data_IF_357263171454
#
_entry.id   IF_357263171454
#
_cell.length_a   1.000
_cell.length_b   1.000
_cell.length_c   1.000
_cell.angle_alpha   90.00
_cell.angle_beta   90.00
_cell.angle_gamma   90.00
#
_symmetry.space_group_name_H-M   'P 1'
#
loop_
_entity.id
_entity.type
_entity.pdbx_description
1 polymer ?
#
# COMPACT_ATOMS: atom_id res chain seq x y z
N UNK A 1 -85.51 -1.76 -10.19
CA UNK A 1 -84.58 -0.79 -9.62
C UNK A 1 -83.58 -1.23 -8.78
N UNK A 2 -82.58 -1.53 -8.84
CA UNK A 2 -81.54 -1.44 -8.35
C UNK A 2 -81.06 -0.01 -7.01
N UNK A 3 -81.27 -0.81 -5.31
CA UNK A 3 -81.48 -0.04 -4.76
C UNK A 3 -80.03 0.17 -3.59
N UNK A 4 -79.23 0.99 -4.45
CA UNK A 4 -77.79 1.38 -4.35
C UNK A 4 -78.45 1.77 -2.25
N UNK A 5 -77.73 0.99 -1.37
CA UNK A 5 -77.38 1.04 -0.45
C UNK A 5 -76.09 2.03 -0.11
N UNK A 6 -76.45 3.76 -0.28
CA UNK A 6 -75.11 4.25 0.23
C UNK A 6 -74.56 4.17 1.56
N UNK A 7 -73.65 3.72 2.01
CA UNK A 7 -73.34 3.64 3.73
C UNK A 7 -74.16 4.91 4.03
N UNK A 8 -74.56 5.10 5.44
CA UNK A 8 -75.37 5.91 6.08
C UNK A 8 -74.08 5.85 6.50
N UNK A 9 -73.37 7.21 6.17
CA UNK A 9 -72.28 7.66 6.86
C UNK A 9 -73.35 8.60 8.05
N UNK A 10 -73.78 8.12 9.18
CA UNK A 10 -74.13 8.47 10.25
C UNK A 10 -73.04 9.25 11.08
N UNK A 11 -72.46 10.66 10.81
CA UNK A 11 -71.30 11.24 11.57
C UNK A 11 -72.38 11.50 12.94
N UNK A 12 -72.22 10.57 14.05
CA UNK A 12 -72.40 11.40 15.21
C UNK A 12 -71.16 12.16 15.24
N UNK A 13 -71.59 12.95 15.82
CA UNK A 13 -70.38 14.08 16.42
C UNK A 13 -69.46 13.52 17.35
N UNK A 14 -68.70 13.05 17.04
CA UNK A 14 -67.56 12.30 17.65
C UNK A 14 -67.27 13.78 19.08
N UNK A 15 -66.85 12.63 20.14
CA UNK A 15 -66.66 13.87 21.05
C UNK A 15 -65.19 14.03 20.90
N UNK A 16 -64.62 15.09 21.52
CA UNK A 16 -63.02 16.04 21.24
C UNK A 16 -62.09 15.15 21.65
N UNK A 17 -62.60 13.83 22.54
CA UNK A 17 -61.88 13.16 23.11
C UNK A 17 -61.14 11.41 21.84
N UNK A 18 -62.24 11.25 21.29
CA UNK A 18 -62.27 10.30 20.07
C UNK A 18 -61.28 11.10 19.21
N UNK A 19 -61.55 12.53 18.68
CA UNK A 19 -60.74 13.06 18.14
C UNK A 19 -59.12 13.30 18.12
N UNK A 20 -59.01 13.46 19.80
CA UNK A 20 -57.49 13.74 20.34
C UNK A 20 -56.61 11.99 20.29
N UNK A 21 -57.68 11.27 20.39
CA UNK A 21 -56.89 9.70 20.65
C UNK A 21 -56.41 9.38 19.20
N UNK A 22 -57.91 9.57 17.89
CA UNK A 22 -57.58 9.40 16.73
C UNK A 22 -55.78 10.27 16.25
N UNK A 23 -56.20 11.42 16.63
CA UNK A 23 -54.86 12.58 16.31
C UNK A 23 -53.74 11.53 16.99
N UNK A 24 -53.47 11.13 18.29
CA UNK A 24 -52.47 10.52 19.06
C UNK A 24 -51.85 9.35 18.79
N UNK A 25 -53.17 8.09 18.07
CA UNK A 25 -52.50 6.76 17.34
C UNK A 25 -52.04 7.28 15.97
N UNK A 26 -52.22 8.28 14.84
CA UNK A 26 -51.47 8.24 14.31
C UNK A 26 -50.28 8.99 14.19
N UNK A 27 -50.28 10.15 15.10
CA UNK A 27 -48.96 10.32 15.61
C UNK A 27 -48.24 9.84 16.07
N UNK A 28 -48.15 8.44 16.84
CA UNK A 28 -47.49 7.76 17.58
C UNK A 28 -47.19 6.85 16.97
N UNK A 29 -48.38 6.58 15.24
CA UNK A 29 -47.93 5.44 14.34
C UNK A 29 -46.70 5.96 13.71
N UNK A 30 -46.79 6.97 13.22
CA UNK A 30 -45.77 8.34 12.38
C UNK A 30 -44.62 8.75 12.56
N UNK A 31 -44.26 9.04 14.21
CA UNK A 31 -42.98 9.45 15.03
C UNK A 31 -42.29 8.25 15.14
N UNK A 32 -43.07 6.35 15.69
CA UNK A 32 -42.83 5.44 16.11
C UNK A 32 -41.95 5.01 14.61
N UNK A 33 -42.55 4.93 13.85
CA UNK A 33 -41.98 4.63 12.48
C UNK A 33 -40.74 5.19 11.99
N UNK A 34 -40.47 7.00 12.58
CA UNK A 34 -39.26 7.62 11.98
C UNK A 34 -38.25 7.33 12.92
N UNK A 35 -38.85 6.80 14.21
CA UNK A 35 -37.88 6.42 15.46
C UNK A 35 -37.03 5.11 14.93
N UNK A 36 -38.01 4.13 14.55
CA UNK A 36 -37.70 2.81 14.22
C UNK A 36 -36.73 2.79 12.99
N UNK A 37 -37.28 3.50 11.78
CA UNK A 37 -35.94 3.99 11.02
C UNK A 37 -34.79 4.70 11.51
N UNK A 38 -34.95 5.48 12.49
CA UNK A 38 -33.53 5.86 12.39
C UNK A 38 -32.36 5.33 13.54
N UNK A 39 -33.20 4.35 14.46
CA UNK A 39 -32.17 2.96 14.78
C UNK A 39 -32.20 2.33 14.28
N UNK A 40 -32.57 1.56 12.82
CA UNK A 40 -32.44 0.67 12.24
C UNK A 40 -30.66 1.13 11.42
N UNK A 41 -31.44 2.48 10.92
CA UNK A 41 -30.32 3.17 10.08
C UNK A 41 -28.86 2.99 11.10
N UNK A 42 -28.97 3.45 12.30
CA UNK A 42 -28.08 3.61 12.95
C UNK A 42 -27.14 2.48 13.47
N UNK A 43 -28.04 1.29 13.71
CA UNK A 43 -27.20 0.24 13.56
C UNK A 43 -26.59 -0.32 12.45
N UNK A 44 -27.46 -0.25 11.40
CA UNK A 44 -26.55 -1.16 10.18
C UNK A 44 -25.35 0.30 10.09
N UNK A 45 -25.28 1.55 10.34
CA UNK A 45 -23.87 2.25 9.80
C UNK A 45 -22.78 1.68 10.83
N UNK A 46 -23.29 1.55 12.10
CA UNK A 46 -22.20 0.93 12.93
C UNK A 46 -22.13 -0.85 12.48
N UNK A 47 -22.11 -1.46 12.10
CA UNK A 47 -22.23 -2.72 11.38
C UNK A 47 -21.44 -2.29 10.30
N UNK A 48 -21.36 -1.60 9.08
CA UNK A 48 -20.80 -1.14 8.17
C UNK A 48 -19.62 -0.67 8.57
N UNK A 49 -19.35 0.23 9.54
CA UNK A 49 -18.43 0.92 10.38
C UNK A 49 -17.03 -0.28 11.23
N UNK A 50 -17.92 -1.09 11.72
CA UNK A 50 -17.18 -2.20 12.30
C UNK A 50 -16.17 -3.23 11.17
N UNK A 51 -17.04 -3.44 10.13
CA UNK A 51 -16.46 -4.32 8.68
C UNK A 51 -15.86 -3.26 8.40
N UNK A 52 -15.91 -2.33 8.01
CA UNK A 52 -14.71 -1.61 7.54
C UNK A 52 -13.25 -1.38 8.25
N UNK A 53 -13.57 -1.26 9.33
CA UNK A 53 -12.39 -1.07 10.46
C UNK A 53 -11.52 -2.67 10.61
N UNK A 54 -12.41 -3.79 10.59
CA UNK A 54 -11.79 -4.78 10.34
C UNK A 54 -10.89 -5.43 9.58
N UNK A 55 -11.72 -4.89 8.34
CA UNK A 55 -10.69 -5.09 6.97
C UNK A 55 -9.48 -4.32 6.49
N UNK A 56 -9.40 -2.97 7.12
CA UNK A 56 -8.69 -2.20 7.03
C UNK A 56 -7.40 -2.28 8.12
N UNK A 57 -7.68 -3.01 9.36
CA UNK A 57 -6.72 -3.32 10.62
C UNK A 57 -6.04 -4.56 9.83
N UNK A 58 -6.54 -5.41 8.71
CA UNK A 58 -6.15 -6.72 8.09
C UNK A 58 -5.26 -6.02 7.18
N UNK A 59 -5.40 -5.01 6.42
CA UNK A 59 -5.27 -5.11 5.22
C UNK A 59 -3.75 -4.16 5.92
N UNK A 60 -3.93 -3.07 6.82
CA UNK A 60 -2.43 -2.48 7.82
C UNK A 60 -1.48 -3.22 8.22
N UNK A 61 -1.96 -4.33 8.89
CA UNK A 61 -1.46 -5.15 9.25
C UNK A 61 -0.35 -5.96 8.30
N UNK A 62 -0.90 -6.46 7.00
CA UNK A 62 -0.12 -6.81 5.74
C UNK A 62 0.46 -5.82 5.16
N UNK A 63 0.38 -4.32 4.88
CA UNK A 63 1.13 -3.25 4.32
C UNK A 63 2.34 -3.51 5.55
N UNK A 64 2.19 -3.74 7.08
CA UNK A 64 3.69 -3.46 7.82
C UNK A 64 4.39 -4.43 8.09
N UNK A 65 3.92 -5.72 7.46
CA UNK A 65 4.88 -6.62 7.39
C UNK A 65 6.20 -6.69 6.38
N UNK A 66 5.27 -6.08 5.27
CA UNK A 66 5.80 -6.11 4.04
C UNK A 66 6.59 -4.42 4.19
N UNK A 67 6.30 -3.64 4.51
CA UNK A 67 7.33 -2.55 4.82
C UNK A 67 8.41 -3.10 5.52
N UNK A 68 8.25 -3.80 7.03
CA UNK A 68 9.44 -4.35 7.62
C UNK A 68 10.25 -5.34 6.47
N UNK A 69 9.73 -6.13 5.74
CA UNK A 69 10.58 -6.73 5.09
C UNK A 69 11.59 -6.07 3.58
N UNK A 70 11.05 -4.92 3.15
CA UNK A 70 11.51 -4.44 2.24
C UNK A 70 12.48 -3.73 2.82
N UNK A 71 12.42 -2.56 3.84
CA UNK A 71 13.50 -1.82 4.97
C UNK A 71 14.68 -2.92 5.12
N UNK A 72 14.19 -4.19 5.29
CA UNK A 72 15.69 -5.02 5.72
C UNK A 72 16.15 -5.53 4.54
N UNK A 73 15.54 -5.65 3.31
CA UNK A 73 16.34 -5.94 2.35
C UNK A 73 16.86 -4.38 1.37
N UNK A 74 16.06 -3.29 1.88
CA UNK A 74 16.61 -2.24 1.01
C UNK A 74 18.20 -2.17 2.18
N UNK A 75 18.45 -2.46 3.42
CA UNK A 75 19.86 -2.13 4.50
C UNK A 75 20.74 -3.46 4.05
N UNK A 76 19.89 -4.46 3.22
CA UNK A 76 21.08 -5.61 3.17
C UNK A 76 21.44 -5.29 1.90
N UNK A 77 21.56 -4.57 0.86
CA UNK A 77 21.97 -3.59 -0.05
C UNK A 77 22.59 -2.76 0.06
N UNK A 78 22.41 -1.71 1.44
CA UNK A 78 23.70 -0.87 1.36
C UNK A 78 25.64 -1.55 1.18
N UNK A 79 25.68 -2.68 2.27
CA UNK A 79 27.07 -2.94 2.22
C UNK A 79 27.17 -2.91 0.77
N UNK A 80 26.71 -3.89 0.02
CA UNK A 80 26.64 -4.29 -1.32
C UNK A 80 26.99 -2.83 -2.09
N UNK A 81 26.08 -2.01 -2.17
CA UNK A 81 26.06 -0.90 -3.34
C UNK A 81 27.45 -0.23 -2.46
N UNK A 82 27.93 -0.13 -1.58
CA UNK A 82 29.50 0.16 -0.81
C UNK A 82 30.27 -0.55 -1.85
N UNK A 83 30.36 -1.69 -1.65
CA UNK A 83 31.13 -2.95 -2.39
C UNK A 83 31.64 -2.41 -4.23
N UNK A 84 30.43 -2.18 -4.58
CA UNK A 84 30.41 -1.82 -5.68
C UNK A 84 31.26 -0.60 -5.85
N UNK A 85 30.20 0.24 -5.43
CA UNK A 85 31.44 2.05 -5.29
C UNK A 85 32.55 1.43 -5.32
N UNK A 86 33.46 0.85 -4.51
CA UNK A 86 34.79 0.42 -4.37
C UNK A 86 35.28 0.07 -5.62
N UNK A 87 34.80 -1.25 -5.70
CA UNK A 87 34.58 -1.90 -7.60
C UNK A 87 34.95 -1.61 -8.31
N UNK A 88 34.20 -0.14 -8.68
CA UNK A 88 34.30 0.67 -10.13
C UNK A 88 35.14 1.81 -9.84
N UNK A 89 35.20 2.55 -8.84
CA UNK A 89 36.37 3.44 -8.51
C UNK A 89 37.41 3.13 -8.70
N UNK A 90 38.15 1.93 -7.85
CA UNK A 90 39.44 1.24 -8.09
C UNK A 90 39.64 -0.05 -8.59
N UNK A 91 39.17 0.23 -9.69
CA UNK A 91 39.08 -1.11 -11.19
C UNK A 91 39.75 -1.76 -11.28
N UNK A 92 41.25 -0.61 -11.52
CA UNK A 92 42.45 -1.35 -11.79
C UNK A 92 42.86 -2.58 -10.33
N UNK A 93 42.51 -2.07 -9.29
CA UNK A 93 42.94 -3.25 -8.04
C UNK A 93 42.12 -5.09 -8.38
N UNK A 94 40.77 -4.49 -9.31
CA UNK A 94 40.13 -5.77 -9.44
C UNK A 94 40.43 -6.23 -10.97
N UNK A 95 41.65 -6.17 -11.41
CA UNK A 95 41.90 -6.32 -12.51
C UNK A 95 40.85 -5.83 -13.78
N UNK A 96 39.92 -4.80 -13.52
CA UNK A 96 39.15 -4.38 -13.98
C UNK A 96 38.03 -5.26 -14.30
N UNK A 97 37.58 -6.30 -13.42
CA UNK A 97 36.20 -7.27 -13.14
C UNK A 97 35.41 -6.61 -12.33
N UNK A 98 34.28 -6.68 -13.27
CA UNK A 98 32.83 -5.84 -12.03
C UNK A 98 32.64 -7.10 -11.55
N UNK A 99 32.15 -6.60 -10.06
CA UNK A 99 31.19 -7.43 -9.48
C UNK A 99 30.01 -6.87 -9.33
N UNK A 100 29.68 -6.50 -10.15
CA UNK A 100 28.04 -6.00 -10.30
C UNK A 100 27.26 -6.65 -11.46
N UNK A 101 25.59 -6.54 -11.77
CA UNK A 101 25.10 -7.42 -12.27
C UNK A 101 24.79 -9.05 -12.06
N UNK A 102 23.85 -9.59 -11.35
CA UNK A 102 23.45 -10.99 -11.57
C UNK A 102 24.32 -11.87 -10.29
N UNK A 103 25.00 -11.14 -10.44
CA UNK A 103 26.64 -11.42 -9.36
C UNK A 103 25.89 -10.70 -8.07
N UNK A 104 24.54 -9.82 -7.87
CA UNK A 104 24.49 -9.29 -6.81
C UNK A 104 23.06 -9.30 -7.15
N UNK A 105 22.39 -8.59 -6.09
CA UNK A 105 21.03 -8.57 -5.93
C UNK A 105 20.87 -7.15 -5.93
N UNK A 106 21.53 -6.03 -6.48
CA UNK A 106 21.54 -4.78 -6.79
C UNK A 106 20.62 -4.86 -8.00
N UNK A 107 20.23 -5.58 -8.45
CA UNK A 107 19.69 -5.81 -10.11
C UNK A 107 18.48 -6.50 -9.98
N UNK A 108 17.89 -7.13 -8.89
CA UNK A 108 16.57 -7.50 -9.22
C UNK A 108 15.09 -6.38 -9.01
N UNK A 109 14.46 -7.31 -9.30
CA UNK A 109 12.72 -6.93 -10.16
C UNK A 109 12.25 -5.96 -9.55
N UNK A 110 12.26 -5.93 -7.97
CA UNK A 110 11.52 -5.34 -7.01
C UNK A 110 12.41 -4.56 -6.43
N UNK A 111 11.81 -3.51 -5.78
CA UNK A 111 12.68 -2.86 -4.67
C UNK A 111 11.77 -1.86 -3.87
N UNK A 112 10.57 -2.08 -4.37
CA UNK A 112 9.39 -1.09 -4.07
C UNK A 112 7.81 -1.90 -3.95
N UNK A 113 7.44 -1.45 -3.26
CA UNK A 113 6.07 -1.91 -2.68
C UNK A 113 5.25 -1.22 -2.77
N UNK A 114 3.48 -1.68 -3.09
CA UNK A 114 2.64 -0.92 -3.19
C UNK A 114 1.87 -1.27 -1.74
N UNK A 115 1.19 -0.35 -1.05
CA UNK A 115 0.20 -0.93 -0.40
C UNK A 115 -0.90 -0.79 -0.98
N UNK A 116 -2.07 -1.93 -0.49
CA UNK A 116 -3.36 -1.67 -0.42
C UNK A 116 -4.27 -0.92 0.53
N UNK A 117 -4.82 -0.17 -0.39
CA UNK A 117 -5.75 1.38 0.01
C UNK A 117 -7.28 0.56 -0.32
N UNK A 118 -7.27 -0.18 -0.52
CA UNK A 118 -8.82 -0.84 -0.77
C UNK A 118 -10.07 -0.77 -0.12
N UNK A 119 -9.59 -0.94 1.23
CA UNK A 119 -10.40 -0.40 2.18
C UNK A 119 -11.20 0.78 2.29
N UNK A 120 -9.87 1.89 2.11
CA UNK A 120 -9.64 3.47 2.48
C UNK A 120 -10.13 3.84 1.12
N UNK A 121 -10.12 3.30 -0.16
CA UNK A 121 -10.58 3.74 -1.11
C UNK A 121 -12.20 3.67 -1.08
N UNK A 122 -12.62 2.39 -1.17
CA UNK A 122 -13.96 2.42 -0.62
C UNK A 122 -14.88 3.19 0.62
N UNK A 123 -14.02 2.99 1.69
CA UNK A 123 -14.63 4.66 1.93
C UNK A 123 -15.12 5.93 1.61
N UNK A 124 -13.91 6.30 0.58
CA UNK A 124 -13.69 7.71 0.18
C UNK A 124 -15.00 7.40 -0.91
N UNK A 125 -14.62 6.90 -1.86
CA UNK A 125 -15.48 6.68 -3.33
C UNK A 125 -17.14 6.63 -2.81
N UNK A 126 -17.46 6.03 -1.97
CA UNK A 126 -19.06 5.25 -1.04
C UNK A 126 -19.19 6.56 -0.02
N UNK A 127 -18.06 7.71 -0.02
CA UNK A 127 -18.99 8.79 1.09
C UNK A 127 -19.16 8.29 2.39
N UNK A 128 -18.25 7.07 2.73
CA UNK A 128 -18.53 6.29 3.88
C UNK A 128 -17.63 7.08 4.87
N UNK A 129 -16.85 7.59 4.55
CA UNK A 129 -15.43 7.77 5.90
C UNK A 129 -16.29 8.96 6.64
N UNK A 130 -17.54 9.30 6.55
CA UNK A 130 -18.85 10.01 7.39
C UNK A 130 -19.42 8.52 9.17
N UNK A 131 -19.08 7.41 8.37
CA UNK A 131 -19.73 6.83 9.19
C UNK A 131 -18.96 5.99 10.26
N UNK A 132 -17.19 6.46 10.07
CA UNK A 132 -16.53 6.63 11.30
C UNK A 132 -16.67 7.64 12.05
N UNK A 133 -17.37 7.18 12.94
CA UNK A 133 -18.26 8.30 13.83
C UNK A 133 -16.36 8.75 14.91
N UNK A 134 -15.02 7.89 14.96
CA UNK A 134 -14.51 8.73 15.75
C UNK A 134 -14.11 9.52 14.88
N UNK A 135 -13.65 10.77 15.34
CA UNK A 135 -13.03 11.67 14.21
C UNK A 135 -11.24 11.57 14.32
N UNK A 136 -11.12 11.04 15.45
CA UNK A 136 -9.43 10.95 15.75
C UNK A 136 -8.74 9.61 14.61
N UNK A 137 -9.31 8.17 14.69
CA UNK A 137 -9.45 7.26 13.68
C UNK A 137 -9.61 8.16 12.38
N UNK A 138 -10.87 8.76 11.78
CA UNK A 138 -11.16 9.58 10.32
C UNK A 138 -10.19 9.88 9.63
N UNK A 139 -9.51 11.02 11.18
CA UNK A 139 -8.28 11.66 10.89
C UNK A 139 -7.01 10.93 10.30
N UNK A 140 -6.42 9.53 11.07
CA UNK A 140 -6.01 9.38 10.64
C UNK A 140 -5.88 8.12 9.56
N UNK A 141 -6.56 7.88 8.80
CA UNK A 141 -7.19 7.13 8.08
C UNK A 141 -6.75 7.98 6.57
N UNK A 142 -7.36 9.27 6.69
CA UNK A 142 -6.63 10.58 5.59
C UNK A 142 -6.00 10.56 5.73
N UNK A 143 -4.71 11.06 7.25
CA UNK A 143 -3.48 10.63 6.87
C UNK A 143 -2.61 10.33 6.29
N UNK A 144 -2.99 8.67 6.51
CA UNK A 144 -2.11 7.23 6.18
C UNK A 144 -2.05 7.62 4.56
N UNK A 145 -3.59 8.09 4.40
CA UNK A 145 -3.89 7.28 2.77
C UNK A 145 -3.12 8.09 1.97
N UNK A 146 -3.21 9.46 2.39
CA UNK A 146 -2.24 10.84 1.71
C UNK A 146 -0.94 10.95 2.02
N UNK A 147 -0.61 10.21 2.79
CA UNK A 147 1.29 9.69 2.78
C UNK A 147 1.22 9.16 2.14
N UNK A 148 0.97 8.01 2.64
CA UNK A 148 1.29 6.84 1.41
C UNK A 148 1.55 7.04 -0.69
N UNK A 149 0.27 7.66 -1.15
CA UNK A 149 -0.44 7.97 -2.19
C UNK A 149 1.13 9.13 -2.39
N UNK A 150 1.31 9.87 -1.62
CA UNK A 150 1.82 10.75 -2.23
C UNK A 150 3.88 10.92 -1.91
N UNK A 151 3.95 9.90 -1.22
CA UNK A 151 5.05 9.35 -0.63
C UNK A 151 5.56 7.87 -1.46
N UNK A 152 5.22 6.89 -1.79
CA UNK A 152 5.08 5.58 -1.69
C UNK A 152 4.44 5.32 -3.54
N UNK A 153 3.20 6.01 -4.01
CA UNK A 153 2.87 5.57 -5.29
C UNK A 153 2.99 6.07 -6.39
N UNK A 154 2.73 7.23 -5.92
CA UNK A 154 3.07 8.69 -7.18
C UNK A 154 4.79 9.01 -7.52
N UNK A 155 5.49 9.37 -6.45
CA UNK A 155 7.21 9.91 -6.08
C UNK A 155 7.81 8.75 -6.07
N UNK A 156 8.01 7.72 -5.91
CA UNK A 156 9.13 7.07 -5.17
C UNK A 156 9.59 5.57 -6.03
N UNK A 157 8.32 5.15 -5.95
CA UNK A 157 8.26 3.66 -6.83
C UNK A 157 9.45 3.74 -8.53
N UNK A 158 8.67 4.66 -9.42
CA UNK A 158 9.39 4.98 -10.93
C UNK A 158 10.78 5.46 -10.51
N UNK A 159 11.34 6.24 -9.31
CA UNK A 159 12.43 6.60 -9.23
C UNK A 159 13.71 5.57 -8.95
N UNK A 160 13.03 4.78 -8.30
CA UNK A 160 13.87 3.85 -7.34
C UNK A 160 13.91 2.72 -8.71
N UNK A 161 13.12 2.35 -9.26
CA UNK A 161 13.25 1.42 -10.58
C UNK A 161 14.43 2.05 -11.71
N UNK A 162 13.63 3.76 -12.09
CA UNK A 162 14.70 4.10 -12.73
C UNK A 162 16.46 4.30 -12.48
N UNK A 163 16.92 4.09 -11.40
CA UNK A 163 17.84 4.45 -10.98
C UNK A 163 18.59 3.11 -10.63
N UNK A 164 18.07 1.79 -10.71
CA UNK A 164 18.24 0.98 -11.31
C UNK A 164 18.73 0.44 -12.39
N UNK A 165 17.73 0.80 -13.43
CA UNK A 165 17.67 0.78 -14.73
C UNK A 165 18.69 1.85 -15.36
N UNK A 166 18.95 2.58 -14.90
CA UNK A 166 20.60 3.35 -14.98
C UNK A 166 21.50 2.77 -14.98
N UNK A 167 21.98 1.82 -13.78
CA UNK A 167 23.05 1.03 -13.49
C UNK A 167 23.00 0.06 -14.32
N UNK A 168 21.85 -0.57 -14.55
CA UNK A 168 21.91 -1.78 -16.07
C UNK A 168 22.27 -1.53 -17.15
N UNK A 169 22.08 -0.24 -17.60
CA UNK A 169 22.10 0.58 -19.41
C UNK A 169 23.75 0.90 -19.07
N UNK A 170 24.27 1.09 -18.36
CA UNK A 170 25.74 1.75 -17.75
C UNK A 170 26.77 0.38 -17.62
N UNK A 171 26.14 -1.18 -16.88
CA UNK A 171 26.98 -1.95 -16.98
C UNK A 171 27.06 -3.00 -18.31
N UNK A 172 25.44 -2.62 -19.14
CA UNK A 172 25.47 -3.15 -20.16
C UNK A 172 26.26 -2.31 -21.38
N UNK A 173 26.64 -1.35 -21.39
CA UNK A 173 27.12 -0.84 -22.75
C UNK A 173 29.29 -0.58 -21.85
N UNK A 174 29.30 -1.23 -20.65
CA UNK A 174 30.87 -0.71 -20.41
C UNK A 174 31.71 -2.67 -20.27
N UNK A 175 30.76 -3.72 -20.27
CA UNK A 175 31.02 -5.22 -19.56
C UNK A 175 30.87 -5.77 -20.65
N UNK A 176 31.88 -6.96 -20.84
CA UNK A 176 32.45 -7.88 -21.67
C UNK A 176 31.37 -9.32 -21.18
N UNK A 177 29.34 -9.23 -22.01
CA UNK A 177 28.70 -10.21 -21.29
C UNK A 177 29.33 -11.78 -22.05
N UNK A 178 30.40 -11.88 -22.85
CA UNK A 178 30.94 -13.34 -23.37
C UNK A 178 30.83 -14.19 -22.57
N UNK A 179 31.14 -14.34 -20.81
CA UNK A 179 31.45 -15.48 -20.29
C UNK A 179 29.64 -15.62 -19.41
N UNK A 180 29.16 -14.68 -19.45
CA UNK A 180 27.88 -14.37 -18.91
C UNK A 180 26.85 -15.19 -20.07
N UNK A 181 26.86 -14.75 -20.93
CA UNK A 181 25.69 -15.13 -22.20
C UNK A 181 26.09 -16.86 -22.60
N UNK A 182 27.46 -17.64 -22.24
CA UNK A 182 27.95 -19.09 -22.53
C UNK A 182 27.19 -19.75 -21.58
N UNK A 183 27.52 -18.86 -19.89
CA UNK A 183 26.53 -18.91 -18.25
C UNK A 183 25.12 -19.53 -19.09
N UNK A 184 24.40 -18.56 -19.17
CA UNK A 184 23.18 -18.72 -19.59
C UNK A 184 22.76 -19.72 -20.79
N UNK A 185 23.52 -19.90 -21.35
CA UNK A 185 23.19 -21.37 -23.15
C UNK A 185 23.13 -22.32 -22.26
N UNK A 186 24.17 -22.41 -21.24
CA UNK A 186 24.95 -23.37 -20.58
C UNK A 186 23.18 -23.70 -19.59
N UNK A 187 22.93 -23.04 -18.40
CA UNK A 187 21.41 -23.02 -17.65
C UNK A 187 20.70 -23.28 -18.30
N UNK A 188 20.02 -22.38 -19.54
CA UNK A 188 18.96 -22.96 -20.30
C UNK A 188 19.24 -24.18 -21.10
N UNK A 189 20.10 -24.71 -21.85
CA UNK A 189 20.27 -26.08 -21.87
C UNK A 189 20.17 -27.29 -21.07
N UNK A 190 20.58 -27.04 -19.09
CA UNK A 190 20.30 -27.96 -17.97
C UNK A 190 19.36 -27.37 -17.06
N UNK A 191 18.27 -27.15 -17.75
CA UNK A 191 17.42 -26.23 -16.98
C UNK A 191 17.11 -25.71 -15.40
N UNK A 192 18.82 -25.21 -15.05
CA UNK A 192 19.25 -24.19 -14.42
C UNK A 192 18.63 -23.00 -13.78
N UNK A 193 18.19 -22.84 -12.74
CA UNK A 193 17.92 -21.14 -12.19
C UNK A 193 19.04 -20.16 -12.46
N UNK A 194 18.87 -18.85 -12.99
CA UNK A 194 19.82 -18.07 -13.14
C UNK A 194 19.85 -17.47 -11.81
N UNK A 195 19.46 -17.35 -10.45
CA UNK A 195 19.48 -17.63 -9.63
C UNK A 195 20.87 -18.08 -8.41
N UNK A 196 20.67 -19.48 -9.05
CA UNK A 196 21.20 -20.66 -8.43
C UNK A 196 22.97 -20.86 -9.15
N UNK A 197 23.15 -19.47 -10.27
CA UNK A 197 24.58 -19.40 -10.55
C UNK A 197 25.74 -18.91 -10.06
N UNK A 198 27.03 -19.84 -9.68
CA UNK A 198 28.15 -19.33 -9.35
C UNK A 198 28.36 -17.75 -9.95
N UNK A 199 29.45 -16.88 -9.19
CA UNK A 199 30.31 -15.87 -9.72
C UNK A 199 30.44 -16.04 -10.88
N UNK A 200 30.32 -15.01 -11.88
CA UNK A 200 30.86 -15.27 -13.65
C UNK A 200 31.56 -13.57 -13.48
N UNK A 201 32.88 -14.05 -14.00
CA UNK A 201 33.63 -12.55 -14.54
C UNK A 201 32.61 -11.68 -15.45
N UNK A 202 32.71 -10.65 -15.03
CA UNK A 202 32.33 -9.10 -15.66
C UNK A 202 33.87 -8.40 -15.93
N UNK A 203 33.95 -8.71 -17.12
CA UNK A 203 35.18 -7.61 -17.36
C UNK A 203 34.85 -6.50 -18.28
N UNK A 204 35.63 -5.44 -17.77
CA UNK A 204 35.02 -3.94 -18.37
C UNK A 204 35.93 -4.00 -19.47
N UNK A 205 35.41 -3.51 -20.63
CA UNK A 205 35.59 -2.85 -21.80
C UNK A 205 36.17 -1.78 -21.78
N UNK A 206 36.29 -0.54 -20.80
CA UNK A 206 36.71 0.37 -20.49
C UNK A 206 37.32 0.77 -19.47
N UNK A 207 38.68 1.60 -19.28
CA UNK A 207 39.72 1.60 -18.30
C UNK A 207 39.74 3.43 -17.97
N UNK A 208 38.96 3.77 -19.14
CA UNK A 208 38.96 5.60 -18.61
C UNK A 208 38.18 5.94 -17.17
N UNK A 209 38.64 6.72 -16.90
CA UNK A 209 38.73 7.32 -15.13
C UNK A 209 37.01 7.59 -14.87
N UNK A 210 36.55 8.50 -16.05
CA UNK A 210 35.73 9.26 -16.25
C UNK A 210 34.12 8.21 -16.45
N UNK A 211 34.58 7.27 -17.46
CA UNK A 211 33.18 6.11 -17.57
C UNK A 211 32.98 5.51 -16.07
N UNK A 212 34.52 5.05 -15.48
CA UNK A 212 33.97 4.26 -14.45
C UNK A 212 33.59 4.85 -12.84
N UNK A 213 33.98 6.12 -12.75
CA UNK A 213 33.56 7.32 -12.36
C UNK A 213 32.08 7.46 -12.13
N UNK A 214 31.15 7.89 -13.52
CA UNK A 214 29.75 7.85 -13.79
C UNK A 214 29.00 6.53 -13.28
N UNK A 215 29.91 5.31 -13.66
CA UNK A 215 29.22 4.17 -12.91
C UNK A 215 29.03 4.03 -11.50
N UNK A 216 30.49 4.68 -11.11
CA UNK A 216 30.49 4.30 -9.40
C UNK A 216 29.43 5.43 -8.88
N UNK A 217 29.44 6.49 -9.77
CA UNK A 217 27.98 7.74 -8.91
C UNK A 217 26.62 6.69 -9.11
N UNK A 218 26.75 6.54 -10.10
CA UNK A 218 25.00 5.49 -10.28
C UNK A 218 24.82 4.52 -9.11
N UNK A 219 25.86 3.59 -8.35
CA UNK A 219 25.43 2.84 -6.93
C UNK A 219 25.22 3.67 -6.06
N UNK A 220 26.26 4.87 -5.70
CA UNK A 220 25.69 6.55 -5.01
C UNK A 220 24.71 6.93 -5.11
N UNK A 221 24.21 6.61 -5.85
CA UNK A 221 22.69 7.37 -6.45
C UNK A 221 21.99 6.57 -5.90
N UNK A 222 21.56 4.76 -6.67
CA UNK A 222 20.52 4.20 -5.77
C UNK A 222 20.99 3.98 -4.26
N UNK A 223 22.25 3.93 -3.69
CA UNK A 223 22.03 3.87 -2.53
C UNK A 223 21.32 5.26 -1.67
N UNK A 224 21.45 6.25 -2.00
CA UNK A 224 20.86 7.48 -1.20
C UNK A 224 19.38 7.34 -1.23
N UNK A 225 18.75 6.85 -2.66
CA UNK A 225 17.66 6.45 -2.77
C UNK A 225 16.61 5.82 -2.21
N UNK A 226 17.39 4.04 -1.97
CA UNK A 226 17.26 2.92 -0.72
C UNK A 226 17.29 3.90 0.67
N UNK A 227 17.94 4.59 0.85
CA UNK A 227 17.93 5.30 1.93
C UNK A 227 17.14 6.06 2.31
N UNK A 228 16.29 7.52 1.28
CA UNK A 228 15.20 8.17 1.67
C UNK A 228 14.34 7.12 1.48
N UNK A 229 13.82 6.36 0.85
CA UNK A 229 12.73 5.12 0.76
C UNK A 229 12.64 4.56 2.18
N UNK A 230 13.41 3.94 2.27
CA UNK A 230 13.29 3.48 3.46
C UNK A 230 12.62 4.40 5.03
N UNK A 231 12.93 5.66 4.87
CA UNK A 231 12.72 6.64 5.96
C UNK A 231 11.27 6.79 5.59
N UNK A 232 10.61 6.84 4.14
CA UNK A 232 9.36 6.72 4.01
C UNK A 232 8.67 5.51 4.38
N UNK A 233 9.11 4.42 3.99
CA UNK A 233 8.38 2.99 4.76
C UNK A 233 8.45 3.29 5.76
N UNK A 234 9.26 2.93 6.59
CA UNK A 234 9.57 3.42 8.19
C UNK A 234 8.40 4.43 8.73
N UNK A 235 8.34 5.34 8.37
CA UNK A 235 7.13 6.75 8.12
C UNK A 235 5.57 6.03 8.39
N UNK A 236 5.58 5.37 6.73
CA UNK A 236 4.51 4.66 6.44
C UNK A 236 3.97 3.68 7.74
N UNK A 237 4.75 2.86 7.96
CA UNK A 237 4.50 1.83 9.08
C UNK A 237 4.34 2.23 10.59
N UNK A 238 5.26 3.35 11.05
CA UNK A 238 4.48 4.56 12.25
C UNK A 238 3.57 4.73 12.54
N UNK A 239 2.94 5.56 11.01
CA UNK A 239 1.03 5.72 10.67
C UNK A 239 0.14 4.71 10.87
N UNK A 240 0.55 3.53 10.27
CA UNK A 240 -0.82 2.36 9.73
C UNK A 240 -0.31 1.73 11.58
N UNK A 241 0.60 1.78 11.93
CA UNK A 241 0.30 1.02 13.36
C UNK A 241 -0.25 1.99 14.63
N UNK A 242 -0.05 3.22 14.12
CA UNK A 242 -0.68 3.84 15.35
C UNK A 242 -1.94 3.96 14.99
N UNK A 243 -2.69 3.74 13.46
CA UNK A 243 -3.95 3.89 13.23
C UNK A 243 -4.54 2.47 13.97
N UNK A 244 -4.06 1.43 13.41
CA UNK A 244 -4.16 -0.08 14.18
C UNK A 244 -4.44 0.22 15.82
N UNK A 245 -3.82 0.44 16.23
CA UNK A 245 -3.46 0.99 17.43
C UNK A 245 -4.70 1.68 17.98
N UNK A 246 -5.34 2.64 17.50
CA UNK A 246 -6.37 3.61 17.64
C UNK A 246 -7.71 2.76 17.71
N UNK A 247 -7.46 1.72 16.16
CA UNK A 247 -8.76 1.12 15.90
C UNK A 247 -9.18 -0.13 16.84
N UNK A 248 -7.84 -0.62 17.15
CA UNK A 248 -7.83 -1.83 18.77
C UNK A 248 -8.68 -1.43 19.38
N UNK A 249 -8.02 -0.66 20.40
CA UNK A 249 -8.80 0.24 21.54
C UNK A 249 -10.06 0.45 22.13
N UNK A 250 -10.63 0.94 20.95
CA UNK A 250 -12.27 1.53 20.62
C UNK A 250 -12.64 0.33 20.03
N UNK A 251 -12.79 -0.56 19.21
CA UNK A 251 -13.11 -1.59 18.58
C UNK A 251 -13.01 -3.33 19.00
N UNK A 252 -12.06 -3.21 19.68
CA UNK A 252 -11.69 -4.30 20.46
C UNK A 252 -11.34 -5.74 19.06
N UNK A 253 -11.05 -5.39 18.20
CA UNK A 253 -10.85 -6.62 17.41
C UNK A 253 -9.56 -7.55 17.70
N UNK A 254 -8.76 -7.23 18.79
CA UNK A 254 -7.68 -7.78 19.64
C UNK A 254 -7.31 -8.89 20.28
N UNK A 255 -9.06 -9.70 19.85
CA UNK A 255 -9.88 -10.64 20.45
C UNK A 255 -10.42 -11.62 20.03
N UNK A 256 -9.64 -12.14 18.48
CA UNK A 256 -10.90 -13.51 17.98
C UNK A 256 -9.42 -14.32 17.38
#
# INVERSE_FOLDING_TARGET
MEVHHHPDLHHKKKNFKEYFLEFLMIFLAVTLGFFAESIREHLGDRSKEREYLSSMVSELQYDTAQYSQLVQKLNYLRPILDSLYINAKEAKRFNYVLQGRWNTPVNAESYTYQPSLTTIEQLKSSGNLRLIDDKNIAGKIVSYAAYVQNNILEARTGSMNGAADNIYAQEDAISDEKEFNKKIDDNIRNNIPIENSDLYDMPLLVKDSVTLNKLANSFVNLKGRNYGYSDVLNHADTLATQLIKSINNKYHFSNE
#
